data_IF_218284498970
#
_entry.id   IF_218284498970
#
_cell.length_a   1.000
_cell.length_b   1.000
_cell.length_c   1.000
_cell.angle_alpha   90.00
_cell.angle_beta   90.00
_cell.angle_gamma   90.00
#
_symmetry.space_group_name_H-M   'P 1'
#
loop_
_entity.id
_entity.type
_entity.pdbx_description
1 polymer ?
#
# COMPACT_ATOMS: atom_id res chain seq x y z
N UNK A 1 -11.55 6.32 28.98
CA UNK A 1 -10.55 6.90 27.61
C UNK A 1 -10.81 6.71 26.25
N UNK A 2 -11.15 7.21 25.20
CA UNK A 2 -11.54 6.11 24.02
C UNK A 2 -10.27 5.90 23.54
N UNK A 3 -10.06 4.33 23.09
CA UNK A 3 -9.22 3.92 22.80
C UNK A 3 -9.71 4.07 21.35
N UNK A 4 -8.49 4.82 20.32
CA UNK A 4 -8.57 4.79 18.88
C UNK A 4 -8.04 3.39 18.51
N UNK A 5 -9.30 2.53 18.06
CA UNK A 5 -8.90 1.15 17.76
C UNK A 5 -8.52 1.15 16.42
N UNK A 6 -7.01 1.03 15.88
CA UNK A 6 -6.29 0.82 14.51
C UNK A 6 -7.53 -0.05 14.17
N UNK A 7 -7.74 -0.14 13.40
CA UNK A 7 -8.41 -1.52 12.91
C UNK A 7 -7.67 -2.65 12.56
N UNK A 8 -8.42 -3.92 13.32
CA UNK A 8 -6.51 -4.98 13.40
C UNK A 8 -6.40 -5.07 11.82
N UNK A 9 -5.21 -5.69 11.66
CA UNK A 9 -5.02 -6.21 10.52
C UNK A 9 -6.02 -7.45 9.79
N UNK A 10 -6.34 -7.48 8.71
CA UNK A 10 -7.00 -8.60 8.34
C UNK A 10 -6.28 -9.80 7.94
N UNK A 11 -6.31 -10.73 7.41
CA UNK A 11 -5.98 -12.35 7.42
C UNK A 11 -5.22 -11.87 6.12
N UNK A 12 -3.61 -12.69 6.21
CA UNK A 12 -2.77 -12.70 5.38
C UNK A 12 -3.08 -13.76 4.04
N UNK A 13 -3.32 -12.55 3.27
CA UNK A 13 -3.08 -13.56 1.55
C UNK A 13 -2.29 -13.64 0.75
N UNK A 14 -2.30 -14.49 -0.25
CA UNK A 14 -1.61 -14.87 -1.16
C UNK A 14 -1.64 -13.81 -2.49
N UNK A 15 -0.07 -13.11 -2.86
CA UNK A 15 -0.39 -12.26 -3.78
C UNK A 15 -1.50 -11.84 -4.56
N UNK A 16 -2.27 -11.20 -5.00
CA UNK A 16 -2.98 -11.07 -6.51
C UNK A 16 -2.31 -10.05 -7.41
N UNK A 17 -2.20 -10.04 -8.94
CA UNK A 17 -1.94 -9.38 -9.88
C UNK A 17 -2.06 -8.09 -9.35
N UNK A 18 -3.37 -7.70 -8.89
CA UNK A 18 -3.60 -6.21 -8.16
C UNK A 18 -2.74 -6.00 -7.31
N UNK A 19 -2.18 -6.44 -6.20
CA UNK A 19 -0.79 -6.52 -5.22
C UNK A 19 0.51 -6.15 -5.99
N UNK A 20 0.32 -6.76 -7.12
CA UNK A 20 1.63 -6.83 -7.85
C UNK A 20 2.05 -5.27 -8.60
N UNK A 21 0.89 -5.04 -9.01
CA UNK A 21 0.69 -3.59 -9.79
C UNK A 21 0.59 -2.52 -8.81
N UNK A 22 0.09 -2.08 -7.53
CA UNK A 22 0.77 -1.59 -6.48
C UNK A 22 1.62 -1.45 -6.07
N UNK A 23 2.86 -2.54 -6.13
CA UNK A 23 4.16 -2.28 -5.87
C UNK A 23 4.82 -1.74 -7.21
N UNK A 24 4.38 -2.02 -8.29
CA UNK A 24 5.06 -1.66 -9.68
C UNK A 24 5.09 0.06 -9.47
N UNK A 25 3.62 0.29 -9.27
CA UNK A 25 3.24 1.57 -9.16
C UNK A 25 3.98 2.53 -8.01
N UNK A 26 4.29 2.40 -6.98
CA UNK A 26 4.85 3.19 -5.97
C UNK A 26 6.19 2.76 -5.97
N UNK A 27 6.66 1.60 -6.50
CA UNK A 27 8.34 1.65 -5.72
C UNK A 27 8.99 2.68 -6.72
N UNK A 28 8.75 3.35 -7.76
CA UNK A 28 10.07 4.40 -8.05
C UNK A 28 9.80 5.49 -6.83
N UNK A 29 8.49 5.72 -6.05
CA UNK A 29 8.81 6.77 -5.29
C UNK A 29 8.79 6.27 -4.39
N UNK A 30 9.10 4.98 -3.56
CA UNK A 30 9.32 4.54 -2.53
C UNK A 30 11.32 4.18 -2.35
N UNK A 31 11.88 4.02 -3.68
CA UNK A 31 13.07 4.23 -4.62
C UNK A 31 13.74 5.47 -4.26
N UNK A 32 13.05 6.29 -4.53
CA UNK A 32 12.92 8.04 -4.37
C UNK A 32 13.03 8.50 -3.08
N UNK A 33 12.62 7.80 -2.37
CA UNK A 33 12.52 8.53 -0.70
C UNK A 33 13.72 7.46 0.07
N UNK A 34 13.86 6.24 -0.23
CA UNK A 34 14.63 5.86 0.35
C UNK A 34 16.18 5.63 -0.17
N UNK A 35 16.44 6.46 -1.33
CA UNK A 35 17.57 6.46 -2.00
C UNK A 35 17.97 5.21 -2.42
N UNK A 36 16.85 3.58 -2.99
CA UNK A 36 17.50 2.69 -3.34
C UNK A 36 16.73 2.33 -4.70
N UNK A 37 17.57 1.45 -5.43
CA UNK A 37 16.71 0.80 -6.91
C UNK A 37 16.36 0.01 -7.03
N UNK A 38 15.63 -0.67 -5.77
CA UNK A 38 14.87 -1.91 -5.53
C UNK A 38 14.13 -1.93 -6.97
N UNK A 39 13.83 -3.35 -7.76
CA UNK A 39 12.93 -4.03 -8.68
C UNK A 39 12.09 -5.31 -7.72
N UNK A 40 11.02 -4.68 -7.46
CA UNK A 40 10.13 -5.83 -7.57
C UNK A 40 10.16 -6.91 -8.63
N UNK A 41 10.27 -7.62 -8.24
CA UNK A 41 10.26 -9.06 -8.98
C UNK A 41 9.41 -10.13 -8.89
N UNK A 42 8.75 -10.19 -7.65
CA UNK A 42 7.32 -11.12 -7.23
C UNK A 42 6.32 -10.60 -5.83
N UNK A 43 5.44 -10.32 -6.24
CA UNK A 43 4.64 -10.43 -4.71
C UNK A 43 4.25 -11.53 -4.34
N UNK A 44 4.85 -11.95 -2.95
CA UNK A 44 4.32 -13.02 -2.08
C UNK A 44 2.79 -13.05 -1.76
N UNK A 45 2.68 -12.17 -0.41
CA UNK A 45 1.80 -12.58 0.51
C UNK A 45 1.67 -10.65 0.45
N UNK A 46 0.10 -11.03 0.90
CA UNK A 46 -0.05 -9.03 1.72
C UNK A 46 -0.89 -9.72 2.95
N UNK A 47 -1.42 -8.52 3.28
CA UNK A 47 -2.86 -8.07 4.11
C UNK A 47 -3.14 -6.80 4.25
N UNK A 48 -4.09 -6.42 4.14
CA UNK A 48 -4.65 -4.86 4.25
C UNK A 48 -5.40 -4.72 5.66
N UNK A 49 -5.58 -3.33 6.12
CA UNK A 49 -6.19 -2.73 7.05
C UNK A 49 -6.69 -1.68 6.71
N UNK A 50 -8.28 -1.42 6.42
CA UNK A 50 -9.00 -0.68 6.37
C UNK A 50 -9.00 0.46 7.93
N UNK A 51 -8.56 1.76 7.51
CA UNK A 51 -8.59 2.57 8.45
C UNK A 51 -10.20 3.47 8.10
N UNK A 52 -10.92 3.23 9.27
CA UNK A 52 -12.12 3.98 8.76
C UNK A 52 -12.24 4.99 10.07
N UNK A 53 -11.13 5.19 10.47
CA UNK A 53 -11.23 7.02 11.39
C UNK A 53 -10.55 7.99 10.68
N UNK A 54 -10.45 7.84 9.25
CA UNK A 54 -10.14 8.53 8.82
C UNK A 54 -11.55 9.20 7.99
N UNK A 55 -11.68 10.88 7.84
CA UNK A 55 -13.06 11.24 6.64
C UNK A 55 -13.25 10.24 5.57
N UNK A 56 -12.58 10.26 4.91
CA UNK A 56 -12.59 8.87 3.82
C UNK A 56 -11.72 7.86 3.84
N UNK A 57 -12.26 6.74 3.60
CA UNK A 57 -11.68 5.50 4.28
C UNK A 57 -10.54 5.14 3.25
N UNK A 58 -9.21 4.89 4.46
CA UNK A 58 -8.20 4.59 3.41
C UNK A 58 -7.50 2.99 3.56
N UNK A 59 -6.79 2.44 2.70
CA UNK A 59 -6.84 1.07 3.21
C UNK A 59 -5.17 1.48 3.21
N UNK A 60 -4.63 0.30 3.99
CA UNK A 60 -3.14 -0.14 4.27
C UNK A 60 -2.53 -1.04 3.96
N UNK A 61 -1.80 -1.40 2.98
CA UNK A 61 -1.48 -2.94 2.65
C UNK A 61 -0.13 -3.26 3.03
N UNK A 62 0.23 -4.16 4.07
CA UNK A 62 1.40 -5.09 4.01
C UNK A 62 1.69 -5.72 3.48
N UNK A 63 2.62 -5.63 2.54
CA UNK A 63 2.87 -6.52 1.41
C UNK A 63 4.44 -7.20 1.17
N UNK A 64 4.65 -8.66 1.39
CA UNK A 64 5.62 -9.36 1.09
C UNK A 64 6.31 -9.54 0.08
N UNK A 65 7.58 -9.22 -0.55
CA UNK A 65 7.44 -9.16 -2.04
C UNK A 65 8.99 -9.82 -2.00
N UNK A 66 9.76 -10.48 -2.96
CA UNK A 66 11.17 -10.57 -3.75
C UNK A 66 11.19 -9.19 -4.30
N UNK A 67 12.24 -8.55 -4.03
CA UNK A 67 13.19 -7.40 -4.86
C UNK A 67 14.33 -7.72 -5.13
N UNK A 68 14.77 -7.46 -6.43
CA UNK A 68 16.29 -7.69 -6.81
C UNK A 68 16.98 -6.38 -6.51
N UNK A 69 18.30 -5.95 -5.92
CA UNK A 69 19.17 -5.02 -6.08
C UNK A 69 19.93 -5.36 -6.60
N UNK A 70 20.46 -5.03 -8.12
CA UNK A 70 21.36 -4.81 -9.03
C UNK A 70 22.05 -6.35 -9.16
N UNK A 71 23.15 -7.00 -7.58
CA UNK A 71 23.45 -8.05 -7.97
C UNK A 71 22.48 -9.29 -6.89
N UNK A 72 21.73 -8.55 -6.41
CA UNK A 72 20.76 -9.88 -5.17
C UNK A 72 19.34 -9.61 -5.36
N UNK A 73 18.92 -10.85 -5.11
CA UNK A 73 17.74 -10.75 -4.53
C UNK A 73 17.12 -11.27 -3.08
N UNK A 74 16.50 -9.99 -2.54
CA UNK A 74 16.08 -9.92 -1.32
C UNK A 74 15.01 -10.09 -0.73
N UNK A 75 13.82 -10.50 -0.22
CA UNK A 75 12.86 -10.33 0.69
C UNK A 75 12.17 -9.45 1.14
N UNK A 76 11.49 -8.18 0.77
CA UNK A 76 11.45 -7.39 1.49
C UNK A 76 9.65 -6.80 1.92
N UNK A 77 9.35 -6.19 3.05
CA UNK A 77 8.35 -5.97 3.34
C UNK A 77 8.05 -4.33 3.07
N UNK A 78 7.09 -4.26 2.07
CA UNK A 78 6.35 -2.84 1.45
C UNK A 78 5.12 -2.64 2.49
N UNK A 79 5.22 -1.11 2.75
CA UNK A 79 3.84 -0.71 3.66
C UNK A 79 3.17 0.43 2.28
N UNK A 80 1.86 0.63 2.37
CA UNK A 80 1.52 0.96 0.82
C UNK A 80 -0.19 1.65 1.42
N UNK A 81 0.20 2.51 1.79
CA UNK A 81 -0.80 3.58 1.71
C UNK A 81 -1.92 3.84 0.85
N UNK A 82 -3.19 3.74 0.57
CA UNK A 82 -3.60 3.63 -0.93
C UNK A 82 -5.03 4.73 -0.10
N UNK A 83 -5.18 5.76 0.15
CA UNK A 83 -6.06 6.59 0.14
C UNK A 83 -6.78 6.87 -1.09
N UNK A 84 -7.80 6.66 -0.65
CA UNK A 84 -8.70 7.24 -2.12
C UNK A 84 -8.90 8.73 -2.80
N UNK A 85 -8.64 8.47 -4.19
CA UNK A 85 -8.25 9.62 -4.80
C UNK A 85 -9.34 10.77 -4.33
N UNK A 86 -9.21 11.75 -3.61
CA UNK A 86 -10.02 13.10 -3.58
C UNK A 86 -10.39 13.49 -5.03
N UNK A 87 -10.94 12.71 -5.42
CA UNK A 87 -11.34 13.97 -7.38
C UNK A 87 -12.93 13.93 -7.19
N UNK A 88 -13.89 14.79 -7.07
CA UNK A 88 -14.77 14.71 -7.09
C UNK A 88 -15.62 14.51 -6.03
N UNK A 89 -15.66 15.33 -4.86
CA UNK A 89 -16.45 16.04 -4.11
C UNK A 89 -16.84 17.37 -5.09
N UNK A 90 -17.03 17.04 -6.41
CA UNK A 90 -17.90 18.51 -7.32
C UNK A 90 -18.72 18.94 -5.61
N UNK A 91 -18.36 19.79 -5.36
CA UNK A 91 -19.43 20.91 -4.96
C UNK A 91 -20.37 21.22 -5.92
N UNK A 92 -21.40 20.89 -5.77
CA UNK A 92 -22.72 21.27 -7.02
C UNK A 92 -23.13 22.59 -5.66
N UNK A 93 -22.75 23.55 -5.92
CA UNK A 93 -23.88 24.75 -5.61
C UNK A 93 -25.07 24.63 -6.27
N UNK A 94 -25.62 24.30 -4.44
CA UNK A 94 -27.81 24.08 -4.85
C UNK A 94 -28.21 25.50 -5.54
N UNK A 95 -28.05 25.38 -6.25
CA UNK A 95 -29.12 26.68 -7.13
C UNK A 95 -30.55 26.78 -6.52
#
# INVERSE_FOLDING_TARGET
>A
MSSSTLSEWGPIHPATPVVQGLCDMELPEINKKLGTNFKVVTALKFREQTWTLLPVPAKNYKILAKAQDDYMVVVIDLRILKKPDLKEAEFLPTK
#
